data_IF_230974033552
#
_entry.id   IF_230974033552
#
_cell.length_a   1.000
_cell.length_b   1.000
_cell.length_c   1.000
_cell.angle_alpha   90.00
_cell.angle_beta   90.00
_cell.angle_gamma   90.00
#
_symmetry.space_group_name_H-M   'P 1'
#
loop_
_entity.id
_entity.type
_entity.pdbx_description
1 polymer ?
#
# COMPACT_ATOMS: atom_id res chain seq x y z
N UNK A 1 -3.52 53.99 22.32
CA UNK A 1 -2.24 53.66 23.32
C UNK A 1 -2.54 52.56 24.43
N UNK A 2 -2.49 51.11 24.01
CA UNK A 2 -1.99 50.67 24.39
C UNK A 2 -2.20 48.99 23.28
N UNK A 3 -1.84 48.81 22.42
CA UNK A 3 -0.62 47.72 22.43
C UNK A 3 -1.23 46.12 22.97
N UNK A 4 -2.17 44.75 22.12
CA UNK A 4 -1.97 44.04 22.17
C UNK A 4 -0.26 43.47 22.87
N UNK A 5 -0.52 42.17 23.78
CA UNK A 5 0.03 41.16 24.12
C UNK A 5 -0.49 39.60 24.60
N UNK A 6 -0.32 39.16 23.63
CA UNK A 6 0.23 37.87 23.47
C UNK A 6 -0.10 36.63 24.56
N UNK A 7 -0.62 35.66 24.77
CA UNK A 7 -0.33 34.63 24.34
C UNK A 7 -1.01 33.40 24.19
N UNK A 8 -2.26 33.61 23.04
CA UNK A 8 -2.84 31.98 22.82
C UNK A 8 -1.54 30.81 22.89
N UNK A 9 -1.42 30.30 23.68
CA UNK A 9 -0.92 29.00 23.76
C UNK A 9 -0.99 27.75 22.44
N UNK A 10 -0.86 27.93 21.61
CA UNK A 10 -1.68 26.81 20.45
C UNK A 10 -1.15 25.41 21.61
N UNK A 11 -2.58 24.46 22.65
CA UNK A 11 -2.45 23.58 22.64
C UNK A 11 -1.40 22.26 21.88
N UNK A 12 -0.22 21.85 21.80
CA UNK A 12 0.53 21.29 20.78
C UNK A 12 -0.04 20.25 21.19
N UNK A 13 -1.16 19.89 19.94
CA UNK A 13 -1.31 18.55 19.48
C UNK A 13 -0.69 17.58 18.88
N UNK A 14 -0.34 16.29 19.55
CA UNK A 14 0.31 15.78 18.91
C UNK A 14 0.13 15.13 17.59
N UNK A 15 1.36 14.71 16.79
CA UNK A 15 1.28 14.84 15.29
C UNK A 15 0.70 13.20 15.07
N UNK A 16 -0.25 13.18 14.55
CA UNK A 16 -1.18 11.45 14.02
C UNK A 16 -0.67 11.15 13.10
N UNK A 17 0.24 9.75 13.30
CA UNK A 17 1.13 9.63 12.33
C UNK A 17 0.35 8.34 12.11
N UNK A 18 0.08 7.79 11.01
CA UNK A 18 -0.44 6.48 10.70
C UNK A 18 0.63 5.23 9.60
N UNK A 19 0.47 4.12 10.12
CA UNK A 19 1.86 3.12 9.85
C UNK A 19 0.87 2.14 9.36
N UNK A 20 1.68 1.28 8.54
CA UNK A 20 0.95 0.24 7.80
C UNK A 20 1.54 -1.04 8.63
N UNK A 21 0.30 -1.83 9.11
CA UNK A 21 0.40 -3.36 9.73
C UNK A 21 1.34 -4.39 9.33
N UNK A 22 2.11 -4.29 8.98
CA UNK A 22 2.53 -5.25 8.09
C UNK A 22 4.27 -5.18 8.58
N UNK A 23 4.55 -6.78 8.25
CA UNK A 23 6.46 -6.97 8.93
C UNK A 23 7.45 -6.46 8.60
N UNK A 24 7.34 -5.70 7.17
CA UNK A 24 7.85 -4.68 6.48
C UNK A 24 8.35 -3.15 7.12
N UNK A 25 6.58 -2.98 7.76
CA UNK A 25 6.93 -1.33 8.29
C UNK A 25 7.70 -1.66 9.62
N UNK A 26 7.68 -2.89 10.45
CA UNK A 26 8.20 -2.56 11.83
C UNK A 26 9.65 -1.74 11.79
N UNK A 27 10.80 -1.16 10.47
CA UNK A 27 12.24 -1.25 11.06
C UNK A 27 11.49 0.24 10.62
N UNK A 28 10.11 1.28 9.80
CA UNK A 28 10.25 1.83 9.93
C UNK A 28 9.69 3.02 10.58
N UNK A 29 8.95 2.09 11.47
CA UNK A 29 8.21 3.04 13.04
C UNK A 29 9.37 2.55 13.80
N UNK A 30 10.26 2.27 14.11
CA UNK A 30 11.31 2.05 14.85
C UNK A 30 11.46 2.91 15.85
N UNK A 31 11.51 3.39 16.88
CA UNK A 31 11.78 4.69 18.11
C UNK A 31 10.81 5.66 17.73
N UNK A 32 9.74 5.20 16.57
CA UNK A 32 8.88 7.09 16.69
C UNK A 32 7.78 6.99 17.52
N UNK A 33 7.44 6.11 18.39
CA UNK A 33 6.96 6.44 19.68
C UNK A 33 7.48 6.71 21.07
N UNK A 34 8.65 6.83 20.93
CA UNK A 34 9.81 7.50 21.65
C UNK A 34 9.64 9.14 21.32
N UNK A 35 9.66 9.11 20.46
CA UNK A 35 9.17 10.62 20.01
C UNK A 35 8.31 11.57 20.57
N UNK A 36 8.87 12.83 21.84
CA UNK A 36 7.58 13.70 21.62
C UNK A 36 6.45 14.26 21.30
N UNK A 37 5.30 14.44 21.50
CA UNK A 37 4.80 14.62 20.53
C UNK A 37 4.36 13.81 19.40
N UNK A 38 4.61 12.61 19.43
CA UNK A 38 4.14 11.88 17.97
C UNK A 38 2.81 10.94 18.75
N UNK A 39 1.77 10.75 17.75
CA UNK A 39 0.91 9.48 18.07
C UNK A 39 0.92 8.95 16.49
N UNK A 40 1.22 7.59 17.01
CA UNK A 40 1.48 6.44 16.57
C UNK A 40 0.01 5.70 15.99
N UNK A 41 -0.36 5.12 15.34
CA UNK A 41 -1.94 3.67 15.00
C UNK A 41 -1.06 3.15 13.63
N UNK A 42 -1.57 2.10 13.66
CA UNK A 42 -1.42 0.95 13.07
C UNK A 42 -2.88 0.67 12.24
N UNK A 43 -2.51 0.09 10.59
CA UNK A 43 -3.86 -0.03 9.94
C UNK A 43 -3.35 -0.45 8.60
N UNK A 44 -4.31 -1.08 7.70
CA UNK A 44 -4.01 -1.10 6.29
C UNK A 44 -3.96 0.15 5.57
N UNK A 45 -3.09 -0.16 4.48
CA UNK A 45 -2.35 0.82 3.03
C UNK A 45 -4.04 1.60 3.31
N UNK A 46 -4.95 1.11 2.61
CA UNK A 46 -5.89 1.52 2.37
C UNK A 46 -6.79 2.43 3.16
N UNK A 47 -6.55 1.59 4.36
CA UNK A 47 -7.26 2.42 5.70
C UNK A 47 -7.00 4.16 5.76
N UNK A 48 -5.28 3.42 5.92
CA UNK A 48 -4.32 5.04 6.25
C UNK A 48 -4.28 6.15 5.27
N UNK A 49 -4.66 5.57 3.99
CA UNK A 49 -4.91 6.80 2.88
C UNK A 49 -6.19 6.90 3.02
N UNK A 50 -7.54 6.94 3.33
CA UNK A 50 -8.53 7.53 3.53
C UNK A 50 -8.85 7.99 4.84
N UNK A 51 -8.03 7.48 6.09
CA UNK A 51 -7.98 8.25 7.61
C UNK A 51 -7.11 9.69 7.07
N UNK A 52 -6.01 9.03 6.23
CA UNK A 52 -5.40 10.96 5.94
C UNK A 52 -6.38 11.94 5.00
N UNK A 53 -6.93 11.48 4.36
CA UNK A 53 -8.14 11.85 2.93
C UNK A 53 -8.71 12.77 4.01
N UNK A 54 -9.28 12.01 5.00
CA UNK A 54 -10.57 12.75 6.38
C UNK A 54 -9.79 13.19 7.33
N UNK A 55 -8.79 13.90 7.09
CA UNK A 55 -8.07 14.24 8.49
C UNK A 55 -8.02 13.59 9.42
N UNK A 56 -8.33 12.57 9.66
CA UNK A 56 -7.75 12.05 11.22
C UNK A 56 -6.34 11.29 11.29
N UNK A 57 -5.42 11.69 10.41
CA UNK A 57 -4.11 11.74 10.24
C UNK A 57 -2.95 12.90 9.85
N UNK A 58 -1.96 13.24 10.16
CA UNK A 58 -1.56 14.11 9.94
C UNK A 58 -0.37 13.63 8.92
N UNK A 59 0.01 12.72 9.31
CA UNK A 59 1.42 11.95 8.06
C UNK A 59 1.20 10.79 8.01
N UNK A 60 1.05 9.87 7.20
CA UNK A 60 0.46 8.21 7.22
C UNK A 60 1.70 7.93 5.70
N UNK A 61 1.94 6.39 6.32
CA UNK A 61 2.52 5.77 5.13
C UNK A 61 1.67 5.06 4.42
N UNK A 62 1.43 6.34 3.20
CA UNK A 62 -0.29 5.46 2.20
C UNK A 62 0.90 4.89 1.00
N UNK A 63 -0.46 4.15 0.25
CA UNK A 63 -0.24 3.59 -1.00
C UNK A 63 0.43 4.49 -2.36
N UNK A 64 1.35 4.25 -3.08
CA UNK A 64 2.49 5.85 -3.66
C UNK A 64 0.90 6.12 -4.57
N UNK A 65 -0.16 5.03 -5.53
CA UNK A 65 -1.07 5.35 -6.17
C UNK A 65 -1.87 6.58 -5.73
N UNK A 66 -1.76 6.78 -4.62
CA UNK A 66 -3.25 7.94 -3.91
C UNK A 66 -2.21 8.99 -3.54
N UNK A 67 -0.58 9.40 -3.72
CA UNK A 67 -0.21 10.50 -3.88
C UNK A 67 -0.70 11.26 -5.29
N UNK A 68 -0.95 10.69 -6.17
CA UNK A 68 -1.05 11.23 -7.50
C UNK A 68 -2.76 11.53 -7.53
N UNK A 69 -3.55 11.24 -6.46
CA UNK A 69 -5.32 11.66 -6.52
C UNK A 69 -5.30 12.83 -5.65
N UNK A 70 -4.44 13.44 -5.06
CA UNK A 70 -4.56 14.48 -4.72
C UNK A 70 -3.39 15.48 -4.68
N UNK A 71 -3.51 16.57 -4.95
CA UNK A 71 -2.37 17.72 -5.05
C UNK A 71 -2.18 18.64 -3.79
N UNK A 72 -2.89 18.31 -2.82
CA UNK A 72 -2.29 19.11 -1.71
C UNK A 72 -1.97 18.11 -1.09
N UNK A 73 -1.05 16.80 -1.52
CA UNK A 73 -0.72 15.94 -0.77
C UNK A 73 1.16 16.27 -1.03
N UNK A 74 1.93 16.03 -0.04
CA UNK A 74 3.22 16.27 0.14
C UNK A 74 4.12 14.48 0.82
N UNK A 75 5.30 14.20 0.19
CA UNK A 75 5.66 12.95 1.00
C UNK A 75 6.64 13.96 1.47
N UNK A 76 6.94 13.32 3.05
CA UNK A 76 7.63 14.13 3.94
C UNK A 76 9.00 13.33 3.65
N UNK A 77 9.17 12.00 3.47
CA UNK A 77 10.42 11.58 3.91
C UNK A 77 10.79 10.88 2.38
N UNK A 78 12.17 10.27 2.33
CA UNK A 78 12.64 10.08 1.56
C UNK A 78 12.85 8.12 1.79
N UNK A 79 12.58 7.54 3.18
CA UNK A 79 11.82 6.89 3.34
C UNK A 79 10.61 6.21 2.89
N UNK A 80 10.58 4.81 2.79
CA UNK A 80 9.86 3.95 1.73
C UNK A 80 9.59 2.42 1.64
N UNK A 81 8.25 2.24 1.53
CA UNK A 81 8.28 0.72 1.00
C UNK A 81 8.55 0.16 -0.19
N UNK A 82 10.04 -0.31 -0.67
CA UNK A 82 10.30 -0.18 -2.21
C UNK A 82 10.92 -1.50 -2.46
N UNK A 83 11.34 -2.04 -3.42
CA UNK A 83 12.23 -2.87 -3.63
C UNK A 83 12.60 -3.07 -4.88
N UNK A 84 13.67 -4.04 -5.47
CA UNK A 84 14.64 -3.89 -6.77
C UNK A 84 14.42 -5.36 -6.94
N UNK A 85 13.74 -5.80 -7.88
CA UNK A 85 13.40 -7.48 -8.22
C UNK A 85 12.29 -7.67 -6.69
N UNK A 86 12.50 -8.90 -6.53
CA UNK A 86 11.13 -10.06 -6.10
C UNK A 86 10.97 -8.89 -4.38
N UNK A 87 9.77 -8.83 -4.31
CA UNK A 87 9.24 -7.89 -3.05
C UNK A 87 8.90 -9.20 -2.11
N UNK A 88 8.32 -10.39 -2.12
CA UNK A 88 7.84 -10.93 -2.04
C UNK A 88 6.55 -11.39 -0.70
N UNK A 89 6.62 -10.30 -0.90
CA UNK A 89 5.12 -9.63 -0.21
C UNK A 89 4.39 -9.40 -0.97
N UNK A 90 3.51 -9.19 -1.86
CA UNK A 90 3.37 -9.31 -3.10
C UNK A 90 3.03 -9.90 -4.06
N UNK A 91 1.90 -10.78 -4.08
CA UNK A 91 1.80 -11.85 -5.10
C UNK A 91 0.63 -11.91 -5.88
N UNK A 92 0.28 -12.12 -7.46
CA UNK A 92 -0.61 -12.29 -8.26
C UNK A 92 -0.48 -13.93 -8.68
N UNK A 93 -1.47 -14.83 -8.15
CA UNK A 93 -1.69 -16.05 -8.04
C UNK A 93 -2.79 -16.67 -9.07
N UNK A 94 -2.49 -17.13 -10.18
CA UNK A 94 -3.30 -18.00 -10.83
C UNK A 94 -3.69 -19.06 -10.54
N UNK A 95 -4.85 -19.86 -11.05
CA UNK A 95 -5.40 -20.95 -11.33
C UNK A 95 -5.21 -21.48 -12.22
N UNK A 96 -5.08 -20.42 -13.86
CA UNK A 96 -4.89 -20.56 -15.43
C UNK A 96 -3.85 -19.97 -15.55
N UNK A 97 -3.31 -20.21 -17.07
CA UNK A 97 -2.11 -19.01 -17.31
C UNK A 97 -2.64 -17.66 -17.04
N UNK A 98 -1.71 -16.83 -17.11
CA UNK A 98 -2.03 -15.36 -16.90
C UNK A 98 -3.06 -14.62 -17.98
N UNK A 99 -2.45 -15.34 -19.10
CA UNK A 99 -3.31 -14.88 -20.49
C UNK A 99 -4.41 -15.11 -20.83
N UNK A 100 -4.89 -16.29 -19.92
CA UNK A 100 -6.10 -16.81 -20.39
C UNK A 100 -7.30 -16.55 -18.75
N UNK A 101 -6.77 -15.78 -18.04
CA UNK A 101 -7.35 -15.31 -16.99
C UNK A 101 -9.00 -14.60 -17.18
N UNK A 102 -10.49 -14.35 -16.93
CA UNK A 102 -11.51 -13.67 -16.89
C UNK A 102 -11.56 -13.30 -15.59
N UNK A 103 -11.00 -13.43 -14.48
CA UNK A 103 -11.71 -12.93 -13.67
C UNK A 103 -10.59 -12.50 -12.69
N UNK A 104 -10.36 -11.65 -11.67
CA UNK A 104 -9.16 -11.17 -10.66
C UNK A 104 -10.02 -11.02 -9.26
N UNK A 105 -9.60 -11.38 -8.55
CA UNK A 105 -10.04 -11.12 -7.20
C UNK A 105 -8.69 -10.01 -6.35
N UNK A 106 -8.68 -8.91 -6.11
CA UNK A 106 -8.09 -7.83 -5.50
C UNK A 106 -8.35 -7.58 -4.19
N UNK A 107 -7.09 -7.94 -3.31
CA UNK A 107 -7.05 -7.42 -1.63
C UNK A 107 -7.08 -6.03 -1.89
N UNK A 108 -8.59 -6.08 -0.78
CA UNK A 108 -8.62 -4.97 -0.60
C UNK A 108 -8.40 -3.87 0.46
N UNK A 109 -6.77 -4.22 1.10
CA UNK A 109 -5.27 -3.90 2.08
C UNK A 109 -4.54 -3.03 0.81
N UNK A 110 -4.55 -3.30 -0.11
CA UNK A 110 -3.84 -2.15 -1.55
C UNK A 110 -4.56 -1.63 -2.66
N UNK A 111 -4.19 -1.02 -2.31
CA UNK A 111 -4.31 0.37 -4.01
C UNK A 111 -3.40 0.15 -5.30
N UNK A 112 -2.41 0.40 -4.33
CA UNK A 112 -0.94 0.53 -5.57
C UNK A 112 -0.51 -0.95 -6.31
N UNK A 113 -0.69 -1.89 -5.67
CA UNK A 113 -0.31 -3.51 -6.08
C UNK A 113 -2.06 -3.78 -7.02
N UNK A 114 -2.69 -3.22 -7.04
CA UNK A 114 -4.08 -3.32 -7.81
C UNK A 114 -4.10 -2.86 -8.77
N UNK A 115 -3.30 -1.57 -8.92
CA UNK A 115 -3.39 -0.63 -10.08
C UNK A 115 -1.64 -1.25 -10.79
N UNK A 116 -0.77 -1.81 -10.26
CA UNK A 116 0.02 -2.65 -10.67
C UNK A 116 -0.14 -3.75 -11.68
N UNK A 117 -0.80 -4.45 -10.87
CA UNK A 117 -0.91 -6.05 -11.73
C UNK A 117 -1.99 -5.73 -12.55
N UNK A 118 -2.82 -4.83 -12.87
CA UNK A 118 -3.82 -4.40 -13.88
C UNK A 118 -2.75 -3.78 -15.20
N UNK A 119 -1.49 -2.77 -14.80
CA UNK A 119 -0.76 -2.42 -15.47
C UNK A 119 -0.14 -3.71 -16.76
N UNK A 120 0.61 -4.52 -15.62
CA UNK A 120 1.32 -5.68 -16.06
C UNK A 120 0.50 -6.60 -16.98
N UNK A 121 -1.02 -6.81 -16.57
CA UNK A 121 -1.66 -7.66 -17.44
C UNK A 121 -2.39 -7.16 -18.70
N UNK A 122 -2.21 -5.87 -18.58
CA UNK A 122 -2.42 -5.05 -19.78
C UNK A 122 -1.72 -5.25 -20.60
N UNK A 123 0.10 -4.90 -20.15
CA UNK A 123 1.15 -4.62 -20.60
C UNK A 123 1.90 -5.75 -21.79
N UNK A 124 1.42 -6.92 -21.31
CA UNK A 124 2.33 -8.14 -21.23
C UNK A 124 1.41 -9.06 -21.90
N UNK A 125 0.12 -9.04 -21.89
CA UNK A 125 -0.66 -10.49 -22.54
C UNK A 125 -2.30 -9.49 -22.92
N UNK A 126 -2.54 -7.43 -22.61
CA UNK A 126 -3.53 -7.07 -23.72
C UNK A 126 -4.56 -7.13 -22.81
N UNK A 127 -4.81 -8.10 -21.65
CA UNK A 127 -5.95 -8.79 -21.21
C UNK A 127 -6.82 -7.57 -19.94
N UNK A 128 -7.84 -7.54 -19.83
CA UNK A 128 -8.49 -6.57 -18.41
C UNK A 128 -9.29 -7.75 -18.08
N UNK A 129 -9.16 -8.26 -17.04
CA UNK A 129 -10.08 -9.05 -16.23
C UNK A 129 -11.23 -8.64 -15.71
N UNK A 130 -12.07 -9.24 -15.40
CA UNK A 130 -13.56 -8.97 -14.41
C UNK A 130 -13.00 -8.67 -13.11
N UNK A 131 -12.62 -7.25 -12.34
CA UNK A 131 -12.22 -7.38 -10.84
C UNK A 131 -12.98 -7.36 -10.15
N UNK A 132 -13.14 -8.32 -9.11
CA UNK A 132 -13.59 -8.66 -8.10
C UNK A 132 -13.38 -8.33 -6.82
N UNK A 133 -13.85 -8.08 -5.76
CA UNK A 133 -12.93 -8.03 -4.13
C UNK A 133 -12.71 -8.77 -3.53
N UNK A 134 -11.58 -8.73 -3.14
CA UNK A 134 -10.88 -9.41 -2.28
C UNK A 134 -10.83 -9.02 -0.76
N UNK A 135 -12.24 -9.30 0.35
CA UNK A 135 -12.08 -8.15 1.47
C UNK A 135 -11.78 -9.33 2.38
N UNK A 136 -11.10 -8.08 3.20
CA UNK A 136 -10.12 -8.30 4.43
C UNK A 136 -9.95 -9.33 5.39
N UNK A 137 -9.09 -9.86 5.68
CA UNK A 137 -9.53 -10.92 6.25
C UNK A 137 -9.77 -12.75 5.77
N UNK A 138 -10.17 -12.64 4.71
CA UNK A 138 -11.24 -13.71 3.77
C UNK A 138 -10.20 -14.27 3.46
N UNK A 139 -10.08 -15.92 3.19
CA UNK A 139 -9.12 -17.15 2.46
C UNK A 139 -9.15 -16.53 1.22
N UNK A 140 -8.13 -16.27 0.99
CA UNK A 140 -7.91 -15.84 -0.38
C UNK A 140 -7.84 -17.02 -1.72
N UNK A 141 -7.45 -18.54 -0.66
CA UNK A 141 -7.78 -19.96 -1.51
C UNK A 141 -9.11 -20.70 -2.03
N UNK A 142 -10.26 -19.38 -0.99
CA UNK A 142 -11.96 -19.80 -1.60
C UNK A 142 -12.40 -18.53 -2.31
N UNK A 143 -11.10 -17.55 -2.50
CA UNK A 143 -11.80 -16.86 -3.78
C UNK A 143 -12.47 -17.13 -5.26
N UNK A 144 -13.90 -16.68 -5.28
CA UNK A 144 -14.57 -17.14 -6.41
C UNK A 144 -13.66 -16.13 -7.88
N UNK A 145 -12.24 -16.34 -8.81
CA UNK A 145 -11.77 -15.98 -9.07
C UNK A 145 -10.68 -16.51 -9.71
N UNK A 146 -10.45 -16.53 -11.14
CA UNK A 146 -9.37 -17.06 -12.02
C UNK A 146 -7.66 -17.28 -11.22
N UNK A 147 -7.75 -15.38 -10.67
CA UNK A 147 -6.75 -15.27 -10.77
C UNK A 147 -7.25 -14.33 -8.77
N UNK A 148 -5.75 -14.44 -8.33
CA UNK A 148 -5.83 -13.34 -6.68
C UNK A 148 -4.90 -12.66 -6.51
N UNK A 149 -4.87 -11.49 -6.16
CA UNK A 149 -3.90 -10.33 -5.45
C UNK A 149 -3.94 -10.63 -4.18
N UNK A 150 -2.36 -10.83 -3.62
CA UNK A 150 -2.76 -10.94 -2.16
C UNK A 150 -1.37 -9.83 -2.33
N UNK A 151 -1.59 -9.48 -0.28
CA UNK A 151 -0.40 -8.63 -0.33
C UNK A 151 -0.03 -8.91 1.63
N UNK A 152 1.29 -8.54 1.68
CA UNK A 152 1.40 -8.02 2.98
C UNK A 152 1.94 -9.85 3.69
N UNK A 153 2.13 -10.33 4.96
CA UNK A 153 2.33 -11.21 5.52
C UNK A 153 2.16 -12.46 4.95
N UNK A 154 0.54 -12.57 4.58
CA UNK A 154 0.31 -13.88 3.63
C UNK A 154 0.96 -14.24 2.52
N UNK A 155 1.32 -13.48 1.94
CA UNK A 155 1.76 -13.12 0.33
C UNK A 155 3.23 -13.79 0.37
N UNK A 156 3.71 -13.59 2.05
CA UNK A 156 4.96 -13.94 2.24
C UNK A 156 5.47 -16.12 2.24
N UNK A 157 4.30 -16.30 2.49
CA UNK A 157 4.03 -17.97 2.62
C UNK A 157 4.37 -18.56 1.23
N UNK A 158 4.17 -19.89 0.97
CA UNK A 158 3.84 -20.56 0.07
C UNK A 158 2.66 -20.95 -0.32
N UNK A 159 2.13 -20.31 -1.92
CA UNK A 159 0.79 -20.38 -1.72
C UNK A 159 0.32 -21.99 -2.54
N UNK A 160 -0.66 -22.85 -1.95
CA UNK A 160 -0.72 -24.10 -2.67
C UNK A 160 -2.11 -23.85 -3.93
N UNK A 161 -2.18 -24.87 -4.73
CA UNK A 161 -3.38 -24.87 -5.55
C UNK A 161 -3.09 -23.35 -6.66
N UNK A 162 -2.38 -23.04 -6.53
CA UNK A 162 -1.90 -21.72 -7.86
C UNK A 162 -0.57 -22.03 -8.76
N UNK A 163 -0.92 -23.04 -9.87
CA UNK A 163 0.25 -23.24 -10.59
C UNK A 163 0.70 -22.22 -11.18
N UNK A 164 0.31 -20.89 -11.37
CA UNK A 164 0.99 -19.91 -11.69
C UNK A 164 1.09 -18.37 -10.91
N UNK A 165 2.09 -18.01 -10.40
CA UNK A 165 2.57 -17.37 -9.56
C UNK A 165 3.49 -16.20 -9.73
N UNK A 166 3.07 -14.84 -9.83
CA UNK A 166 4.00 -13.85 -10.33
C UNK A 166 4.31 -12.77 -8.71
N UNK A 167 5.67 -12.77 -8.51
CA UNK A 167 6.19 -11.89 -7.85
C UNK A 167 5.97 -10.28 -8.08
N UNK A 168 5.17 -9.36 -7.53
CA UNK A 168 5.17 -8.12 -8.67
C UNK A 168 6.15 -7.34 -8.16
N UNK A 169 6.75 -7.45 -7.93
CA UNK A 169 8.45 -6.23 -7.45
C UNK A 169 8.94 -7.20 -8.23
N UNK A 170 9.45 -7.94 -8.78
CA UNK A 170 10.08 -9.12 -9.82
C UNK A 170 9.44 -9.17 -11.53
N UNK A 171 8.35 -8.78 -11.68
CA UNK A 171 7.91 -8.38 -12.78
C UNK A 171 7.81 -7.20 -13.27
N UNK A 172 7.80 -6.68 -12.62
CA UNK A 172 7.98 -4.70 -12.45
C UNK A 172 9.53 -4.31 -12.72
N UNK A 173 10.63 -5.01 -12.46
CA UNK A 173 11.59 -4.83 -12.35
C UNK A 173 12.24 -5.74 -13.89
N UNK A 174 12.11 -6.76 -13.77
CA UNK A 174 12.30 -7.15 -15.24
C UNK A 174 11.65 -7.00 -16.33
N UNK A 175 10.16 -6.17 -16.29
CA UNK A 175 9.59 -5.65 -17.33
C UNK A 175 10.29 -4.06 -17.85
N UNK A 176 10.35 -3.31 -16.71
CA UNK A 176 11.30 -1.65 -16.20
C UNK A 176 12.45 -1.59 -16.14
N UNK A 177 13.11 -2.40 -15.96
CA UNK A 177 14.40 -2.18 -15.12
C UNK A 177 14.53 -1.41 -14.06
N UNK A 178 13.74 -0.85 -13.76
CA UNK A 178 13.21 0.20 -12.21
C UNK A 178 13.33 -0.52 -11.23
N UNK A 179 13.51 -0.14 -9.89
CA UNK A 179 12.86 -0.41 -8.55
C UNK A 179 10.97 -0.49 -8.37
N UNK A 180 10.25 -0.43 -7.85
CA UNK A 180 9.28 0.10 -7.58
C UNK A 180 8.94 0.14 -5.70
N UNK A 181 8.36 1.20 -5.73
CA UNK A 181 7.91 1.88 -4.80
C UNK A 181 6.54 2.02 -4.31
N UNK A 182 6.12 1.31 -3.60
CA UNK A 182 4.66 0.19 -3.08
C UNK A 182 3.99 1.43 -2.25
N UNK A 183 4.93 2.06 -1.01
CA UNK A 183 3.85 2.65 0.35
C UNK A 183 5.23 4.18 0.28
N UNK A 184 4.70 5.40 0.70
CA UNK A 184 5.46 6.45 0.62
C UNK A 184 4.70 7.03 2.17
N UNK A 185 6.15 7.83 2.79
CA UNK A 185 5.27 8.90 3.77
C UNK A 185 4.80 10.15 3.32
N UNK A 186 3.51 10.15 3.40
CA UNK A 186 3.10 11.52 2.61
C UNK A 186 2.09 12.22 3.98
N UNK A 187 1.88 13.65 4.03
CA UNK A 187 1.42 14.72 4.79
C UNK A 187 0.12 15.60 3.70
N UNK A 188 -0.80 16.36 4.74
CA UNK A 188 -1.65 17.04 3.81
C UNK A 188 -0.80 18.38 3.99
N UNK A 189 -0.59 19.42 3.27
CA UNK A 189 -0.58 20.93 3.31
C UNK A 189 -0.92 21.52 3.97
#
# INVERSE_FOLDING_TARGET
>A
MSRLSGSATATSGSIRVGAVSYLNTVPLVDGLTEISGISLSFDLPSRLADNLSAGHLDVALIPCVEFFQNPDYVVVSDACIACRGPVLSVKLLSRRPFEEMESLALDEGSRTSAALVRILLRQRFGISPQLRSLPLGEPYEQADADAVLIIGDRAMHPAAGFPHQWDLGAEWCEWSGLPFVFAMWVARR
#
